data_IF_457233080833
#
_entry.id   IF_457233080833
#
_cell.length_a   1.000
_cell.length_b   1.000
_cell.length_c   1.000
_cell.angle_alpha   90.00
_cell.angle_beta   90.00
_cell.angle_gamma   90.00
#
_symmetry.space_group_name_H-M   'P 1'
#
loop_
_entity.id
_entity.type
_entity.pdbx_description
1 polymer ?
#
# COMPACT_ATOMS: atom_id res chain seq x y z
N UNK A 1 11.73 -12.67 29.17
CA UNK A 1 11.35 -13.61 27.78
C UNK A 1 13.34 -13.86 27.65
N UNK A 2 13.84 -15.04 27.79
CA UNK A 2 14.76 -14.96 26.53
C UNK A 2 15.12 -14.96 25.44
N UNK A 3 15.84 -15.01 24.96
CA UNK A 3 16.29 -14.19 22.98
C UNK A 3 15.87 -15.93 22.12
N UNK A 4 16.04 -17.06 22.76
CA UNK A 4 15.77 -18.50 22.10
C UNK A 4 14.19 -18.42 22.24
N UNK A 5 13.44 -18.26 23.14
CA UNK A 5 11.99 -18.22 23.82
C UNK A 5 11.26 -17.64 22.53
N UNK A 6 11.73 -16.45 22.77
CA UNK A 6 10.82 -15.07 21.56
C UNK A 6 11.52 -15.42 19.94
N UNK A 7 12.51 -15.71 19.37
CA UNK A 7 12.38 -16.27 18.34
C UNK A 7 11.83 -17.80 17.74
N UNK A 8 11.65 -18.22 18.66
CA UNK A 8 10.65 -19.75 18.60
C UNK A 8 9.56 -19.57 18.82
N UNK A 9 8.82 -18.28 19.75
CA UNK A 9 7.71 -17.83 19.47
C UNK A 9 7.52 -17.22 18.10
N UNK A 10 8.15 -16.59 17.76
CA UNK A 10 8.11 -15.66 16.50
C UNK A 10 7.66 -16.55 15.17
N UNK A 11 8.74 -17.65 15.08
CA UNK A 11 8.51 -18.35 14.14
C UNK A 11 7.38 -19.41 14.11
N UNK A 12 6.57 -19.18 15.12
CA UNK A 12 5.31 -19.90 15.61
C UNK A 12 4.40 -19.52 15.12
N UNK A 13 4.27 -18.15 15.14
CA UNK A 13 3.28 -16.84 14.61
C UNK A 13 3.43 -16.89 13.48
N UNK A 14 4.65 -17.02 12.65
CA UNK A 14 4.53 -16.73 11.07
C UNK A 14 4.18 -17.83 10.86
N UNK A 15 4.48 -19.29 11.03
CA UNK A 15 3.38 -20.48 10.53
C UNK A 15 1.98 -20.41 10.53
N UNK A 16 1.59 -19.99 11.39
CA UNK A 16 0.35 -19.82 11.90
C UNK A 16 -0.41 -19.19 10.92
N UNK A 17 0.45 -17.84 10.64
CA UNK A 17 -0.27 -16.55 9.54
C UNK A 17 -0.38 -17.29 8.20
N UNK A 18 0.29 -18.36 8.07
CA UNK A 18 0.81 -18.88 6.71
C UNK A 18 1.00 -17.89 5.61
N UNK A 19 2.47 -17.67 5.93
CA UNK A 19 3.15 -16.43 5.34
C UNK A 19 4.11 -17.42 4.07
N UNK A 20 3.44 -18.07 3.18
CA UNK A 20 3.17 -18.49 1.59
C UNK A 20 3.63 -17.06 1.02
N UNK A 21 4.64 -17.16 0.35
CA UNK A 21 4.52 -15.92 -1.15
C UNK A 21 3.20 -15.91 -1.67
N UNK A 22 2.72 -15.15 -1.96
CA UNK A 22 1.38 -15.13 -3.05
C UNK A 22 1.36 -15.79 -4.51
N UNK A 23 0.38 -16.90 -4.59
CA UNK A 23 0.95 -17.07 -5.88
C UNK A 23 1.21 -16.23 -7.00
N UNK A 24 1.83 -16.60 -7.47
CA UNK A 24 2.03 -15.43 -8.84
C UNK A 24 1.10 -16.18 -9.99
N UNK A 25 0.18 -14.51 -9.83
CA UNK A 25 -0.93 -14.62 -11.35
C UNK A 25 -0.12 -13.80 -12.24
N UNK A 26 0.60 -13.97 -12.95
CA UNK A 26 1.77 -13.56 -14.07
C UNK A 26 0.76 -13.71 -14.77
N UNK A 27 -0.34 -14.28 -15.00
CA UNK A 27 -1.20 -14.10 -16.49
C UNK A 27 -3.21 -14.05 -15.98
N UNK A 28 -3.60 -12.66 -15.85
CA UNK A 28 -5.04 -12.55 -15.90
C UNK A 28 -5.48 -12.76 -17.27
N UNK A 29 -7.06 -12.74 -17.53
CA UNK A 29 -7.27 -12.45 -18.82
C UNK A 29 -7.23 -10.95 -18.97
N UNK A 30 -6.63 -10.85 -20.31
CA UNK A 30 -6.60 -9.65 -20.68
C UNK A 30 -8.15 -8.55 -21.41
N UNK A 31 -8.03 -7.24 -21.11
CA UNK A 31 -9.06 -6.31 -22.02
C UNK A 31 -9.54 -6.92 -23.04
N UNK A 32 -10.18 -6.81 -23.64
CA UNK A 32 -10.63 -6.31 -25.01
C UNK A 32 -10.61 -5.08 -25.42
N UNK A 33 -10.41 -5.11 -26.60
CA UNK A 33 -9.69 -3.34 -27.37
C UNK A 33 -11.12 -2.31 -26.42
N UNK A 34 -11.81 -2.75 -27.13
CA UNK A 34 -13.16 -1.62 -26.23
C UNK A 34 -13.22 -1.53 -24.85
N UNK A 35 -13.40 -2.64 -24.16
CA UNK A 35 -13.00 -2.21 -22.39
C UNK A 35 -11.62 -1.31 -22.22
N UNK A 36 -10.70 -2.10 -23.01
CA UNK A 36 -9.20 -1.44 -22.59
C UNK A 36 -9.56 -0.05 -23.08
N UNK A 37 -10.35 0.89 -23.87
CA UNK A 37 -10.72 1.65 -24.35
C UNK A 37 -11.50 2.76 -22.92
N UNK A 38 -12.64 1.88 -22.62
CA UNK A 38 -13.07 2.44 -21.66
C UNK A 38 -12.15 2.62 -20.02
N UNK A 39 -11.64 1.86 -19.94
CA UNK A 39 -10.55 1.95 -18.40
C UNK A 39 -9.77 2.84 -19.07
N UNK A 40 -8.96 3.37 -20.05
CA UNK A 40 -8.41 4.43 -20.68
C UNK A 40 -9.05 5.58 -20.55
N UNK A 41 -10.31 5.98 -20.83
CA UNK A 41 -11.11 7.15 -20.76
C UNK A 41 -11.25 7.07 -19.15
N UNK A 42 -11.19 5.93 -18.46
CA UNK A 42 -11.91 6.34 -16.89
C UNK A 42 -10.69 6.93 -16.07
N UNK A 43 -9.67 6.11 -16.31
CA UNK A 43 -8.30 6.44 -16.15
C UNK A 43 -7.73 8.22 -16.32
N UNK A 44 -8.28 8.57 -17.31
CA UNK A 44 -7.93 9.81 -17.77
C UNK A 44 -9.07 10.69 -17.20
N UNK A 45 -9.80 10.31 -16.61
CA UNK A 45 -10.45 11.88 -15.72
C UNK A 45 -10.14 11.76 -14.59
N UNK A 46 -9.82 10.20 -14.16
CA UNK A 46 -8.95 10.45 -12.51
C UNK A 46 -7.59 11.18 -12.49
N UNK A 47 -6.94 11.48 -14.07
CA UNK A 47 -5.52 12.11 -13.87
C UNK A 47 -6.15 13.85 -13.75
N UNK A 48 -7.36 14.14 -14.49
CA UNK A 48 -7.60 15.34 -15.20
C UNK A 48 -7.91 15.80 -12.83
N UNK A 49 -8.96 14.95 -12.82
CA UNK A 49 -9.44 15.38 -11.21
C UNK A 49 -8.33 15.86 -9.95
N UNK A 50 -7.34 14.80 -10.38
CA UNK A 50 -6.14 14.90 -9.29
C UNK A 50 -5.00 16.07 -10.13
N UNK A 51 -4.93 16.34 -10.93
CA UNK A 51 -4.51 17.43 -11.58
C UNK A 51 -5.08 19.13 -11.26
N UNK A 52 -6.23 19.22 -11.40
CA UNK A 52 -7.02 20.20 -11.20
C UNK A 52 -7.52 20.57 -10.07
N UNK A 53 -6.99 19.25 -8.23
CA UNK A 53 -6.99 19.59 -7.36
C UNK A 53 -5.78 20.08 -7.06
N UNK A 54 -4.46 19.80 -7.83
CA UNK A 54 -2.95 20.84 -7.20
C UNK A 54 -3.01 21.94 -7.64
N UNK A 55 -3.59 22.55 -8.83
CA UNK A 55 -3.61 23.82 -9.59
C UNK A 55 -4.72 24.53 -9.07
N UNK A 56 -5.67 24.26 -7.78
CA UNK A 56 -6.08 25.04 -6.47
C UNK A 56 -7.52 25.19 -7.50
N UNK A 57 -8.50 24.67 -8.31
CA UNK A 57 -9.26 24.89 -8.84
C UNK A 57 -10.45 24.20 -7.60
N UNK A 58 -11.56 24.98 -7.47
CA UNK A 58 -12.25 24.76 -6.50
C UNK A 58 -13.21 23.20 -6.98
N UNK A 59 -12.53 21.78 -6.11
CA UNK A 59 -13.28 20.39 -5.98
C UNK A 59 -14.78 20.57 -6.06
N UNK A 60 -15.62 21.92 -5.81
CA UNK A 60 -16.86 21.93 -5.64
C UNK A 60 -17.59 21.69 -7.19
N UNK A 61 -16.88 21.54 -8.38
CA UNK A 61 -17.50 21.56 -10.00
C UNK A 61 -16.78 20.15 -10.34
N UNK A 62 -16.30 19.29 -9.52
CA UNK A 62 -15.36 18.48 -10.50
C UNK A 62 -16.84 16.93 -9.85
N UNK A 63 -17.72 17.38 -10.53
CA UNK A 63 -19.04 16.08 -10.30
C UNK A 63 -18.69 15.21 -11.76
N UNK A 64 -18.37 13.63 -11.62
CA UNK A 64 -18.26 12.85 -12.96
C UNK A 64 -19.39 12.76 -14.13
N UNK A 65 -20.10 13.65 -13.84
CA UNK A 65 -21.07 14.01 -15.14
C UNK A 65 -20.50 15.39 -15.38
N UNK A 66 -20.51 16.34 -15.41
CA UNK A 66 -19.99 17.70 -15.31
C UNK A 66 -18.62 17.28 -16.64
N UNK A 67 -17.69 16.61 -15.47
CA UNK A 67 -16.53 16.10 -15.49
C UNK A 67 -16.36 15.39 -17.49
N UNK A 68 -17.53 14.59 -17.42
CA UNK A 68 -17.75 13.48 -19.05
C UNK A 68 -18.51 14.58 -19.69
N UNK A 69 -19.08 15.99 -19.25
CA UNK A 69 -19.21 16.84 -20.21
C UNK A 69 -18.48 17.76 -20.87
N UNK A 70 -16.95 17.84 -20.14
CA UNK A 70 -16.36 19.05 -20.85
C UNK A 70 -14.81 18.06 -21.26
N UNK A 71 -14.96 16.37 -20.97
CA UNK A 71 -13.67 15.85 -21.32
C UNK A 71 -14.48 14.59 -22.28
N UNK A 72 -15.32 14.97 -23.59
CA UNK A 72 -15.64 13.75 -24.08
C UNK A 72 -15.06 13.00 -25.02
N UNK A 73 -14.67 12.05 -25.10
CA UNK A 73 -13.97 10.59 -25.65
C UNK A 73 -12.99 11.23 -26.62
N UNK A 74 -13.12 11.93 -27.22
CA UNK A 74 -12.34 12.76 -28.61
C UNK A 74 -11.61 13.40 -27.81
N UNK A 75 -11.77 14.55 -27.35
CA UNK A 75 -10.65 15.02 -26.49
C UNK A 75 -9.93 14.29 -25.19
N UNK A 76 -10.46 13.61 -24.68
CA UNK A 76 -9.73 12.26 -24.45
C UNK A 76 -8.72 11.78 -25.09
N UNK A 77 -8.11 11.24 -26.17
CA UNK A 77 -8.15 10.51 -27.13
C UNK A 77 -7.47 11.33 -27.75
N UNK A 78 -7.30 12.91 -28.21
CA UNK A 78 -6.77 13.98 -28.72
C UNK A 78 -5.69 14.65 -27.65
N UNK A 79 -5.52 14.76 -26.77
CA UNK A 79 -4.52 14.82 -25.80
C UNK A 79 -4.13 13.87 -24.99
N UNK A 80 -4.33 12.74 -25.36
CA UNK A 80 -3.42 11.06 -25.21
C UNK A 80 -3.69 10.75 -23.66
N UNK A 81 -5.32 11.25 -23.71
CA UNK A 81 -5.92 10.80 -22.07
C UNK A 81 -5.02 11.25 -20.83
N UNK A 82 -4.58 12.44 -21.55
CA UNK A 82 -4.19 13.30 -20.10
C UNK A 82 -2.65 12.52 -19.36
N UNK A 83 -2.08 11.96 -20.01
CA UNK A 83 -1.03 11.12 -19.67
C UNK A 83 0.33 12.04 -18.87
N UNK A 84 0.75 12.90 -19.90
CA UNK A 84 1.26 13.80 -19.18
C UNK A 84 1.34 14.82 -17.50
N UNK A 85 -0.16 14.77 -17.20
CA UNK A 85 -0.72 15.59 -15.87
C UNK A 85 0.04 14.20 -14.80
N UNK A 86 0.51 12.84 -15.26
CA UNK A 86 0.96 12.37 -14.02
C UNK A 86 2.43 12.99 -13.49
N UNK A 87 3.46 13.31 -14.54
CA UNK A 87 4.59 13.90 -14.67
C UNK A 87 4.62 14.78 -12.86
N UNK A 88 3.14 15.51 -13.04
CA UNK A 88 2.90 16.58 -12.16
C UNK A 88 2.19 15.76 -10.63
N UNK A 89 2.16 14.45 -10.61
CA UNK A 89 1.34 13.70 -9.65
C UNK A 89 2.49 13.28 -8.73
N UNK A 90 2.21 12.69 -7.47
CA UNK A 90 3.28 11.55 -6.58
C UNK A 90 3.21 10.71 -7.41
N UNK A 91 1.90 10.23 -7.98
CA UNK A 91 1.72 8.88 -8.76
C UNK A 91 1.41 8.61 -10.18
N UNK A 92 1.37 7.70 -10.38
CA UNK A 92 1.06 7.23 -11.70
C UNK A 92 0.46 6.11 -12.18
N UNK A 93 -0.62 5.43 -13.72
CA UNK A 93 -1.19 4.74 -13.53
C UNK A 93 0.37 3.41 -14.51
N UNK A 94 0.23 2.23 -13.96
CA UNK A 94 1.07 1.34 -14.46
C UNK A 94 0.32 0.96 -15.73
N UNK A 95 1.11 1.15 -16.80
CA UNK A 95 0.47 0.23 -18.30
C UNK A 95 0.67 -0.61 -18.63
N UNK A 96 1.80 -1.44 -17.95
CA UNK A 96 1.31 -2.91 -18.15
C UNK A 96 0.26 -3.64 -16.92
N UNK A 97 0.09 -3.24 -15.74
CA UNK A 97 -1.12 -3.70 -15.14
C UNK A 97 -2.89 -3.59 -15.76
N UNK A 98 -2.87 -2.06 -16.68
CA UNK A 98 -3.95 -1.75 -17.62
C UNK A 98 -4.27 -3.02 -18.47
N UNK A 99 -3.22 -3.71 -18.79
CA UNK A 99 -3.87 -5.10 -19.54
C UNK A 99 -4.37 -6.11 -19.12
N UNK A 100 -4.29 -6.57 -17.78
CA UNK A 100 -4.11 -7.53 -16.77
C UNK A 100 -6.23 -6.63 -16.42
N UNK A 101 -6.96 -7.66 -16.54
CA UNK A 101 -7.98 -7.16 -16.41
C UNK A 101 -8.96 -7.56 -14.52
N UNK A 102 -8.16 -8.27 -13.91
CA UNK A 102 -8.23 -8.82 -12.93
C UNK A 102 -7.64 -7.41 -11.45
N UNK A 103 -7.16 -6.52 -12.01
CA UNK A 103 -6.61 -5.23 -10.96
C UNK A 103 -7.61 -4.35 -10.96
N UNK A 104 -7.79 -3.92 -10.17
CA UNK A 104 -8.78 -2.55 -9.95
C UNK A 104 -7.77 -1.43 -9.93
N UNK A 105 -8.65 -0.04 -10.13
CA UNK A 105 -7.63 1.03 -10.58
C UNK A 105 -6.81 1.34 -9.27
N UNK A 106 -7.23 1.00 -8.23
CA UNK A 106 -6.12 1.14 -7.16
C UNK A 106 -4.75 0.46 -7.02
N UNK A 107 -5.02 -0.60 -7.12
CA UNK A 107 -3.84 -1.83 -7.90
C UNK A 107 -3.20 -1.46 -8.93
N UNK A 108 -3.70 -0.60 -9.91
CA UNK A 108 -3.06 -0.11 -10.97
C UNK A 108 -1.96 1.43 -10.49
N UNK A 109 -2.38 1.95 -9.50
CA UNK A 109 -1.63 3.58 -8.92
C UNK A 109 -0.56 2.62 -8.48
N UNK A 110 0.72 3.69 -8.70
CA UNK A 110 1.82 3.57 -8.40
C UNK A 110 2.42 4.71 -8.08
N UNK A 111 2.85 4.85 -6.75
CA UNK A 111 3.74 6.18 -6.60
C UNK A 111 5.21 6.24 -7.26
N UNK A 112 5.54 7.82 -7.77
CA UNK A 112 6.62 7.98 -8.26
C UNK A 112 7.72 8.37 -7.46
N UNK A 113 8.45 7.45 -7.08
CA UNK A 113 9.79 7.02 -5.68
C UNK A 113 11.42 7.35 -6.44
N UNK A 114 11.99 8.18 -5.63
CA UNK A 114 13.30 8.13 -5.55
C UNK A 114 14.42 7.08 -5.76
N UNK A 115 13.61 5.80 -6.15
CA UNK A 115 14.23 4.46 -5.92
C UNK A 115 13.30 3.52 -6.69
N UNK A 116 12.71 3.88 -8.09
CA UNK A 116 11.81 3.19 -8.97
C UNK A 116 12.06 2.23 -8.75
N UNK A 117 11.01 1.07 -8.14
CA UNK A 117 10.85 -0.32 -8.22
C UNK A 117 11.84 -1.18 -8.13
N UNK A 118 12.59 -1.04 -6.97
CA UNK A 118 14.14 -1.92 -6.96
C UNK A 118 14.16 -3.16 -7.09
N UNK A 119 12.83 -3.62 -6.95
CA UNK A 119 12.03 -5.01 -6.60
C UNK A 119 10.79 -5.29 -7.23
N UNK A 120 10.51 -5.66 -8.65
CA UNK A 120 9.32 -6.21 -9.04
C UNK A 120 8.97 -7.19 -8.30
N UNK A 121 9.49 -8.35 -7.92
CA UNK A 121 8.73 -9.11 -7.13
C UNK A 121 8.28 -8.90 -5.73
N UNK A 122 9.16 -7.94 -4.97
CA UNK A 122 8.31 -7.40 -3.95
C UNK A 122 6.87 -6.47 -4.08
N UNK A 123 7.13 -5.66 -4.99
CA UNK A 123 5.99 -4.74 -5.57
C UNK A 123 4.91 -5.40 -5.70
N UNK A 124 5.26 -6.68 -6.73
CA UNK A 124 3.78 -7.73 -6.87
C UNK A 124 3.75 -8.35 -5.27
N UNK A 125 4.39 -8.76 -4.37
CA UNK A 125 3.93 -9.61 -3.59
C UNK A 125 2.66 -8.30 -2.48
N UNK A 126 2.82 -7.61 -2.98
CA UNK A 126 1.96 -6.64 -2.04
C UNK A 126 1.18 -5.53 -2.78
N UNK A 127 0.13 -6.04 -3.50
CA UNK A 127 -0.06 -5.65 -4.89
C UNK A 127 -1.63 -5.99 -3.87
N UNK A 128 -1.92 -4.98 -2.72
CA UNK A 128 -3.09 -4.84 -2.07
C UNK A 128 -4.62 -4.45 -3.10
N UNK A 129 -5.63 -4.80 -2.65
CA UNK A 129 -6.57 -3.97 -3.17
C UNK A 129 -7.11 -2.80 -2.69
N UNK A 130 -8.01 -1.63 -2.51
CA UNK A 130 -7.81 -0.23 -1.27
C UNK A 130 -8.30 -1.40 0.01
N UNK A 131 -9.13 -2.08 -0.07
CA UNK A 131 -9.54 -2.49 1.49
C UNK A 131 -8.43 -3.30 2.05
N UNK A 132 -7.41 -4.05 1.35
CA UNK A 132 -6.81 -4.82 1.89
C UNK A 132 -5.16 -3.83 2.76
N UNK A 133 -4.98 -2.47 1.92
CA UNK A 133 -4.27 -1.28 2.44
C UNK A 133 -5.09 -0.56 3.71
N UNK A 134 -6.44 -0.70 3.40
CA UNK A 134 -7.07 0.02 4.72
C UNK A 134 -6.97 -0.94 5.47
N UNK A 135 -6.85 -2.04 5.81
CA UNK A 135 -6.88 -3.19 6.84
C UNK A 135 -5.67 -3.54 7.17
N UNK A 136 -4.71 -3.22 6.75
CA UNK A 136 -3.33 -2.95 7.21
C UNK A 136 -2.86 -1.68 7.79
N UNK A 137 -3.42 -0.52 7.74
CA UNK A 137 -3.67 0.86 8.56
C UNK A 137 -3.90 0.26 9.42
N UNK A 138 -5.55 -0.27 9.78
CA UNK A 138 -6.02 -0.72 10.98
C UNK A 138 -5.16 -1.48 11.92
N UNK A 139 -4.96 -2.60 11.54
CA UNK A 139 -3.85 -3.03 11.72
C UNK A 139 -2.61 -2.74 12.89
N UNK A 140 -2.02 -1.62 11.73
CA UNK A 140 -1.24 -0.32 12.45
C UNK A 140 -1.06 -0.09 13.61
N UNK A 141 -2.55 0.58 13.43
CA UNK A 141 -2.95 1.26 14.34
C UNK A 141 -3.32 0.85 15.60
N UNK A 142 -3.37 -0.46 15.47
CA UNK A 142 -4.08 -1.43 17.01
C UNK A 142 -2.36 -2.28 17.64
N UNK A 143 -1.46 -2.08 16.45
CA UNK A 143 -0.06 -2.37 17.27
C UNK A 143 0.62 -1.29 17.67
N UNK A 144 -0.01 0.07 17.60
CA UNK A 144 1.18 1.05 17.52
C UNK A 144 0.34 1.41 19.07
N UNK A 145 -1.05 1.28 19.09
CA UNK A 145 -1.99 1.33 20.75
C UNK A 145 -1.10 0.29 21.26
N UNK A 146 -1.44 -1.05 21.36
CA UNK A 146 -1.22 -2.43 22.22
C UNK A 146 0.39 -1.82 22.04
N UNK A 147 1.71 -1.57 21.76
CA UNK A 147 3.27 -1.64 21.64
C UNK A 147 3.62 -0.02 22.21
N UNK A 148 2.66 0.89 22.62
CA UNK A 148 3.05 2.19 23.10
C UNK A 148 3.65 1.87 24.23
N UNK A 149 4.12 1.18 24.80
CA UNK A 149 4.88 0.87 26.28
C UNK A 149 6.18 0.81 25.90
N UNK A 150 6.50 0.49 24.24
CA UNK A 150 8.08 0.13 24.02
C UNK A 150 8.49 1.60 23.92
N UNK A 151 7.87 3.11 24.03
CA UNK A 151 8.25 4.50 24.75
C UNK A 151 9.29 4.39 25.32
N UNK A 152 9.20 3.76 26.73
CA UNK A 152 9.46 3.68 28.00
C UNK A 152 11.36 2.82 28.20
N UNK A 153 11.19 2.39 26.73
CA UNK A 153 12.81 1.85 26.57
C UNK A 153 13.50 2.72 26.10
N UNK A 154 12.88 3.66 25.04
CA UNK A 154 13.73 4.47 24.27
C UNK A 154 15.06 5.02 24.97
N UNK A 155 15.96 4.16 24.73
CA UNK A 155 17.23 4.85 25.89
C UNK A 155 18.34 3.62 26.22
N UNK A 156 17.58 2.32 26.42
CA UNK A 156 18.23 1.38 26.82
C UNK A 156 19.28 0.58 25.69
N UNK A 157 20.29 -0.22 26.13
CA UNK A 157 21.50 -0.61 25.75
C UNK A 157 20.79 -1.63 24.35
N UNK A 158 21.43 -1.86 23.23
CA UNK A 158 20.96 -2.26 22.22
C UNK A 158 20.81 -3.93 22.30
N UNK A 159 21.42 -4.37 23.41
CA UNK A 159 21.33 -6.16 23.92
C UNK A 159 19.69 -5.56 24.14
N UNK A 160 19.35 -4.84 25.40
CA UNK A 160 17.46 -4.57 25.59
C UNK A 160 16.91 -4.11 24.71
N UNK A 161 17.53 -3.97 23.40
CA UNK A 161 16.10 -3.03 22.84
C UNK A 161 16.14 -4.12 21.86
N UNK A 162 17.21 -5.18 20.92
CA UNK A 162 16.73 -6.00 19.88
C UNK A 162 15.21 -7.25 21.19
N UNK A 163 15.55 -7.15 22.46
CA UNK A 163 14.67 -8.18 23.11
C UNK A 163 13.28 -7.35 23.29
N UNK A 164 13.12 -5.85 23.44
CA UNK A 164 11.99 -5.77 23.20
C UNK A 164 11.33 -5.58 22.05
N UNK A 165 12.15 -5.26 21.48
CA UNK A 165 11.81 -5.15 19.54
C UNK A 165 11.28 -6.52 19.06
N UNK A 166 11.87 -7.86 19.86
CA UNK A 166 11.17 -9.12 19.92
C UNK A 166 9.88 -9.28 20.35
N UNK A 167 9.91 -8.60 21.75
CA UNK A 167 8.63 -8.68 22.05
C UNK A 167 7.33 -7.73 21.23
N UNK A 168 7.66 -6.73 20.85
CA UNK A 168 6.60 -5.92 20.30
C UNK A 168 6.29 -6.73 18.98
N UNK A 169 7.11 -7.07 18.44
CA UNK A 169 7.19 -8.06 17.11
C UNK A 169 6.40 -9.38 17.27
N UNK A 170 6.18 -10.18 18.50
CA UNK A 170 5.33 -10.97 18.92
C UNK A 170 4.35 -10.44 18.78
N UNK A 171 3.77 -9.28 19.63
CA UNK A 171 2.28 -8.79 19.71
C UNK A 171 1.96 -8.62 18.31
N UNK A 172 2.96 -7.81 17.83
CA UNK A 172 2.23 -7.61 16.02
C UNK A 172 2.20 -8.68 15.28
N UNK A 173 2.85 -10.09 15.31
CA UNK A 173 2.15 -11.18 14.64
C UNK A 173 1.13 -11.74 15.48
N UNK A 174 0.78 -11.74 16.58
CA UNK A 174 -0.33 -12.07 17.62
C UNK A 174 -2.01 -11.25 17.28
N UNK A 175 -1.48 -9.81 17.60
CA UNK A 175 -2.73 -9.11 16.53
C UNK A 175 -2.91 -9.21 15.39
N UNK A 176 -2.20 -9.24 14.15
CA UNK A 176 -2.46 -9.74 12.79
C UNK A 176 -3.43 -10.98 12.67
N UNK A 177 -3.55 -11.92 13.72
CA UNK A 177 -4.01 -13.15 13.48
C UNK A 177 -5.57 -12.52 13.48
N UNK A 178 -5.89 -11.76 14.38
CA UNK A 178 -7.25 -10.83 14.11
C UNK A 178 -7.87 -10.21 13.00
N UNK A 179 -6.98 -9.60 11.96
CA UNK A 179 -6.88 -9.15 10.47
C UNK A 179 -6.69 -9.58 9.39
N UNK A 180 -7.34 -10.91 9.26
CA UNK A 180 -7.61 -11.63 8.27
C UNK A 180 -7.09 -11.03 6.80
N UNK A 181 -7.87 -10.03 6.72
CA UNK A 181 -7.33 -9.32 5.17
C UNK A 181 -5.92 -8.83 4.69
N UNK A 182 -5.30 -8.59 6.12
CA UNK A 182 -3.63 -8.24 5.89
C UNK A 182 -3.18 -9.43 5.61
N UNK A 183 -2.54 -9.11 4.27
CA UNK A 183 -1.23 -10.29 3.98
C UNK A 183 -0.05 -10.52 5.08
N UNK A 184 -0.03 -11.92 5.47
CA UNK A 184 0.87 -12.34 6.22
C UNK A 184 2.39 -11.69 5.92
N UNK A 185 2.25 -11.74 4.51
CA UNK A 185 3.87 -11.38 3.72
C UNK A 185 4.15 -9.93 4.59
N UNK A 186 3.13 -8.80 4.32
CA UNK A 186 3.22 -7.52 4.69
C UNK A 186 3.32 -7.53 6.19
N UNK A 187 3.03 -8.47 7.07
CA UNK A 187 2.58 -8.42 8.50
C UNK A 187 4.59 -8.35 9.12
N UNK A 188 5.25 -10.03 8.14
CA UNK A 188 6.11 -10.49 8.08
C UNK A 188 7.57 -9.84 8.01
N UNK A 189 7.33 -8.36 6.83
CA UNK A 189 8.05 -7.82 6.49
C UNK A 189 8.01 -6.19 6.94
N UNK A 190 7.00 -5.83 6.63
CA UNK A 190 6.61 -4.25 7.13
C UNK A 190 7.61 -4.30 8.70
N UNK A 191 7.06 -4.64 9.90
CA UNK A 191 7.17 -4.65 10.77
C UNK A 191 9.00 -4.50 11.47
N UNK A 192 9.80 -5.29 10.79
CA UNK A 192 11.33 -6.10 11.19
C UNK A 192 12.29 -4.34 9.96
N UNK A 193 11.53 -3.75 8.70
CA UNK A 193 11.78 -2.79 8.51
C UNK A 193 11.78 -1.40 9.29
N UNK A 194 10.44 -0.78 10.27
CA UNK A 194 10.63 -0.21 11.39
C UNK A 194 11.92 0.22 12.00
N UNK A 195 12.65 1.42 11.57
CA UNK A 195 13.74 1.76 12.64
C UNK A 195 13.27 2.41 13.92
N UNK A 196 14.12 1.82 14.71
CA UNK A 196 13.44 2.49 16.17
C UNK A 196 12.96 3.94 16.37
N UNK A 197 13.66 4.51 15.46
CA UNK A 197 12.93 6.19 15.21
C UNK A 197 11.69 5.80 14.46
N UNK A 198 11.35 4.77 13.34
CA UNK A 198 9.90 5.21 12.93
C UNK A 198 8.93 4.21 13.70
N UNK A 199 9.28 3.36 14.53
CA UNK A 199 8.52 2.81 15.32
C UNK A 199 7.82 3.64 16.51
N UNK A 200 9.33 4.98 17.38
CA UNK A 200 8.58 5.49 17.87
C UNK A 200 8.09 6.57 17.59
N UNK A 201 8.25 7.48 16.60
CA UNK A 201 7.29 8.55 15.80
C UNK A 201 5.86 8.24 15.36
N UNK A 202 5.93 6.86 15.06
CA UNK A 202 4.64 6.32 14.34
C UNK A 202 3.95 6.20 15.84
N UNK A 203 3.89 5.60 16.95
CA UNK A 203 3.36 5.59 18.40
C UNK A 203 3.24 7.36 18.58
N UNK A 204 4.28 8.31 18.69
CA UNK A 204 4.42 9.38 18.98
C UNK A 204 3.59 10.12 18.18
N UNK A 205 3.12 9.99 17.29
CA UNK A 205 2.65 11.39 15.76
C UNK A 205 0.83 10.56 15.96
N UNK A 206 0.25 9.70 16.97
CA UNK A 206 -1.40 9.35 16.51
C UNK A 206 -1.96 9.42 17.87
N UNK A 207 -0.99 10.51 18.94
CA UNK A 207 -1.93 10.15 20.40
C UNK A 207 -1.69 11.84 20.22
#
# INVERSE_FOLDING_TARGET
MDDETIRKMICCFIKRLNCQSPERCDYGPEYEKDQLMELYEQLALYRIKAYELTVDRKLAELDDVNLKLQYPPSKLYDNNFFKYYEESLEWYFDLERCWNAQFDNYQRLVLHGFRGYLDWDFYRSINNTYEQDLAYVQYFEEVAKQTKWVEDYLGDSTIQWERIRGVAYMQALDIAASFPDVSPFLVSYGFPVMTPCLLANFVVEKC
#
